data_IF_512209361954
#
_entry.id   IF_512209361954
#
_cell.length_a   1.000
_cell.length_b   1.000
_cell.length_c   1.000
_cell.angle_alpha   90.00
_cell.angle_beta   90.00
_cell.angle_gamma   90.00
#
_symmetry.space_group_name_H-M   'P 1'
#
loop_
_entity.id
_entity.type
_entity.pdbx_description
1 polymer ?
#
# COMPACT_ATOMS: atom_id res chain seq x y z
N UNK A 1 -24.04 16.91 -7.61
CA UNK A 1 -24.55 15.69 -6.91
C UNK A 1 -23.23 14.79 -7.47
N UNK A 2 -22.36 14.18 -6.61
CA UNK A 2 -21.99 13.07 -6.69
C UNK A 2 -22.65 11.66 -5.96
N UNK A 3 -23.39 11.18 -6.50
CA UNK A 3 -24.38 9.62 -6.18
C UNK A 3 -23.30 9.12 -5.74
N UNK A 4 -23.22 9.17 -4.48
CA UNK A 4 -22.24 8.08 -3.66
C UNK A 4 -22.69 6.54 -4.14
N UNK A 5 -23.82 6.13 -4.83
CA UNK A 5 -24.08 4.85 -5.32
C UNK A 5 -23.60 4.43 -6.58
N UNK A 6 -22.77 5.33 -7.19
CA UNK A 6 -21.93 5.11 -8.26
C UNK A 6 -20.88 4.28 -7.79
N UNK A 7 -20.39 4.53 -6.31
CA UNK A 7 -19.11 3.64 -5.55
C UNK A 7 -19.12 2.44 -4.92
N UNK A 8 -20.60 1.87 -4.86
CA UNK A 8 -20.70 1.09 -4.40
C UNK A 8 -19.90 -0.27 -4.64
N UNK A 9 -19.10 -0.63 -3.62
CA UNK A 9 -18.01 -1.98 -3.90
C UNK A 9 -18.39 -2.88 -2.97
N UNK A 10 -18.68 -4.09 -3.83
CA UNK A 10 -18.85 -5.79 -3.47
C UNK A 10 -18.10 -5.65 -2.21
N UNK A 11 -18.17 -6.89 -1.67
CA UNK A 11 -17.15 -7.46 -0.45
C UNK A 11 -15.76 -8.04 -1.29
N UNK A 12 -15.63 -8.63 -1.99
CA UNK A 12 -14.29 -8.65 -2.84
C UNK A 12 -13.60 -7.79 -3.31
N UNK A 13 -14.44 -6.45 -4.22
CA UNK A 13 -14.03 -5.57 -4.51
C UNK A 13 -13.13 -4.59 -3.18
N UNK A 14 -13.87 -4.41 -2.20
CA UNK A 14 -13.62 -4.16 -0.85
C UNK A 14 -11.92 -4.28 -0.51
N UNK A 15 -11.95 -5.80 -0.51
CA UNK A 15 -11.38 -6.63 0.07
C UNK A 15 -9.95 -6.30 -0.70
N UNK A 16 -10.29 -6.10 -2.18
CA UNK A 16 -9.00 -6.72 -2.93
C UNK A 16 -8.57 -5.14 -3.04
N UNK A 17 -9.05 -4.20 -3.16
CA UNK A 17 -8.48 -2.54 -3.12
C UNK A 17 -8.03 -2.76 -1.84
N UNK A 18 -8.03 -3.57 -0.63
CA UNK A 18 -7.23 -3.10 0.83
C UNK A 18 -6.20 -3.94 0.40
N UNK A 19 -6.43 -5.00 -0.22
CA UNK A 19 -5.26 -5.95 -0.36
C UNK A 19 -3.67 -5.15 -1.50
N UNK A 20 -4.55 -4.75 -2.84
CA UNK A 20 -3.93 -3.82 -3.69
C UNK A 20 -3.29 -2.79 -3.43
N UNK A 21 -3.92 -1.90 -2.27
CA UNK A 21 -2.91 -0.87 -1.58
C UNK A 21 -2.16 -1.00 -0.60
N UNK A 22 -1.82 -2.54 -0.25
CA UNK A 22 -0.91 -2.89 0.49
C UNK A 22 0.62 -3.61 -0.29
N UNK A 23 -0.21 -4.29 -1.02
CA UNK A 23 0.87 -5.25 -1.98
C UNK A 23 1.12 -4.01 -2.98
N UNK A 24 2.09 -3.61 -3.06
CA UNK A 24 2.67 -2.89 -4.15
C UNK A 24 4.79 -2.76 -4.51
N UNK A 25 5.23 -2.34 -4.44
CA UNK A 25 6.68 -2.11 -5.00
C UNK A 25 7.22 -2.52 -3.71
N UNK A 26 6.78 -1.97 -2.43
CA UNK A 26 7.53 -2.17 -0.78
C UNK A 26 7.66 -3.69 -0.88
N UNK A 27 6.83 -4.93 -0.93
CA UNK A 27 7.12 -6.19 -1.13
C UNK A 27 8.35 -6.61 -1.21
N UNK A 28 8.61 -6.11 -2.48
CA UNK A 28 9.86 -6.74 -3.35
C UNK A 28 11.26 -6.13 -2.54
N UNK A 29 11.07 -5.34 -1.97
CA UNK A 29 12.55 -4.47 -1.32
C UNK A 29 11.95 -5.06 0.42
N UNK A 30 11.00 -5.58 1.20
CA UNK A 30 10.62 -6.21 2.44
C UNK A 30 12.20 -6.75 3.22
N UNK A 31 12.15 -7.59 2.78
CA UNK A 31 13.09 -8.87 3.29
C UNK A 31 14.68 -8.07 3.36
N UNK A 32 15.10 -7.24 2.47
CA UNK A 32 16.39 -6.48 2.83
C UNK A 32 15.84 -5.35 3.82
N UNK A 33 15.05 -5.00 4.13
CA UNK A 33 15.27 -4.04 5.02
C UNK A 33 15.06 -4.51 6.43
N UNK A 34 14.28 -5.50 6.66
CA UNK A 34 14.30 -6.44 7.63
C UNK A 34 15.34 -7.58 8.01
N UNK A 35 15.98 -7.97 7.00
CA UNK A 35 16.72 -8.72 7.50
C UNK A 35 18.39 -7.91 8.00
N UNK A 36 18.63 -6.67 7.28
CA UNK A 36 19.45 -6.00 7.40
C UNK A 36 19.09 -5.92 9.18
N UNK A 37 18.17 -6.06 9.66
CA UNK A 37 18.44 -5.20 11.53
C UNK A 37 17.96 -6.76 12.11
N UNK A 38 16.89 -7.53 11.56
CA UNK A 38 16.56 -8.85 12.82
C UNK A 38 17.07 -10.05 12.17
N UNK A 39 17.90 -9.68 11.19
CA UNK A 39 19.19 -11.18 10.76
C UNK A 39 17.93 -12.31 10.21
N UNK A 40 18.02 -13.41 10.28
CA UNK A 40 17.15 -14.74 10.26
C UNK A 40 16.04 -14.53 11.18
N UNK A 41 15.73 -13.67 12.30
CA UNK A 41 14.69 -13.45 12.81
C UNK A 41 13.23 -12.31 12.18
N UNK A 42 14.17 -12.20 10.77
CA UNK A 42 13.21 -10.88 10.19
C UNK A 42 11.48 -11.42 9.86
N UNK A 43 11.17 -11.99 9.56
CA UNK A 43 9.67 -12.68 9.68
C UNK A 43 9.19 -12.90 11.00
N UNK A 44 9.78 -12.66 11.96
CA UNK A 44 9.09 -12.50 12.85
C UNK A 44 8.54 -10.79 13.09
N UNK A 45 9.43 -10.09 12.47
CA UNK A 45 9.34 -8.55 12.64
C UNK A 45 7.94 -8.23 11.63
N UNK A 46 7.82 -8.83 10.65
CA UNK A 46 6.86 -9.24 9.48
C UNK A 46 5.64 -9.07 10.24
N UNK A 47 5.75 -10.24 10.55
CA UNK A 47 4.03 -10.85 11.42
C UNK A 47 4.17 -9.37 12.73
N UNK A 48 4.82 -9.26 13.65
CA UNK A 48 4.80 -8.13 14.15
C UNK A 48 4.27 -6.80 13.84
N UNK A 49 4.66 -6.42 12.45
CA UNK A 49 4.57 -5.69 11.82
C UNK A 49 2.83 -5.18 11.70
N UNK A 50 2.55 -6.17 11.13
CA UNK A 50 1.15 -6.35 11.14
C UNK A 50 0.17 -5.53 12.19
N UNK A 51 1.16 -5.70 13.74
CA UNK A 51 0.40 -4.34 14.46
C UNK A 51 -0.24 -3.20 13.68
N UNK A 52 0.60 -2.33 12.50
CA UNK A 52 0.14 -1.14 11.91
C UNK A 52 -1.11 -1.10 11.23
N UNK A 53 -1.20 -2.20 10.24
CA UNK A 53 -2.67 -2.37 9.80
C UNK A 53 -3.99 -2.38 10.69
N UNK A 54 -3.21 -3.71 11.68
CA UNK A 54 -4.68 -3.69 12.80
C UNK A 54 -5.09 -2.62 13.94
N UNK A 55 -3.83 -1.54 13.93
CA UNK A 55 -4.12 -0.29 14.54
C UNK A 55 -4.67 -0.03 13.53
N UNK A 56 -4.97 0.82 12.32
CA UNK A 56 -5.93 1.31 11.42
C UNK A 56 -7.51 0.84 11.38
N UNK A 57 -7.11 -0.17 11.01
CA UNK A 57 -8.37 -1.32 10.72
C UNK A 57 -9.06 -1.29 12.13
N UNK A 58 -8.63 -0.97 13.35
CA UNK A 58 -9.46 -1.17 14.69
C UNK A 58 -10.20 0.59 15.10
N UNK A 59 -9.33 1.56 14.79
CA UNK A 59 -10.02 3.37 14.86
C UNK A 59 -10.60 3.34 13.73
N UNK A 60 -10.65 2.55 12.25
CA UNK A 60 -11.56 2.79 10.79
C UNK A 60 -12.79 2.24 11.49
N UNK A 61 -12.87 1.05 12.09
CA UNK A 61 -13.98 0.20 12.10
C UNK A 61 -14.61 0.92 13.37
N UNK A 62 -14.14 1.70 14.30
CA UNK A 62 -15.31 1.88 14.99
C UNK A 62 -15.90 3.38 14.86
N UNK A 63 -14.95 4.03 13.96
CA UNK A 63 -15.77 5.39 13.04
C UNK A 63 -16.63 5.23 12.36
N UNK A 64 -16.39 4.23 11.66
CA UNK A 64 -17.33 3.47 10.84
C UNK A 64 -18.61 2.84 10.88
N UNK A 65 -18.90 2.30 12.41
CA UNK A 65 -19.88 1.94 13.04
C UNK A 65 -20.77 2.97 13.73
N UNK A 66 -20.19 4.37 13.67
CA UNK A 66 -20.94 5.95 14.45
C UNK A 66 -21.41 6.16 13.18
N UNK A 67 -20.57 6.58 11.83
CA UNK A 67 -20.47 7.30 10.97
C UNK A 67 -20.07 6.06 9.42
N UNK A 68 -21.26 5.70 9.05
CA UNK A 68 -21.22 4.63 8.25
C UNK A 68 -20.94 5.33 6.62
N UNK A 69 -21.23 6.51 6.34
CA UNK A 69 -21.91 7.27 4.91
C UNK A 69 -20.69 8.70 4.78
N UNK A 70 -20.24 8.72 6.05
CA UNK A 70 -18.90 9.59 6.00
C UNK A 70 -17.70 9.13 5.93
N UNK A 71 -16.77 9.58 5.19
CA UNK A 71 -15.30 9.40 5.29
C UNK A 71 -14.62 10.22 6.72
N UNK A 72 -13.37 9.78 6.33
CA UNK A 72 -12.49 10.78 7.61
C UNK A 72 -12.06 12.21 7.24
N UNK A 73 -12.31 12.27 5.97
CA UNK A 73 -12.12 13.57 5.91
C UNK A 73 -13.17 14.58 6.08
N UNK A 74 -14.57 14.08 5.70
CA UNK A 74 -15.96 14.79 5.84
C UNK A 74 -16.01 15.10 7.72
N UNK A 75 -15.93 13.60 8.01
CA UNK A 75 -15.57 13.62 9.94
C UNK A 75 -14.61 14.69 10.67
N UNK A 76 -13.81 14.55 10.00
CA UNK A 76 -12.55 15.51 10.00
C UNK A 76 -12.80 17.23 9.99
N UNK A 77 -13.46 17.52 8.71
CA UNK A 77 -14.40 19.27 8.92
C UNK A 77 -15.68 19.07 9.73
N UNK A 78 -15.85 18.19 9.91
CA UNK A 78 -17.55 18.01 11.03
C UNK A 78 -16.59 18.25 12.53
N UNK A 79 -15.87 17.71 13.12
CA UNK A 79 -15.24 18.47 14.48
C UNK A 79 -14.39 19.57 14.58
N UNK A 80 -13.24 19.48 13.59
CA UNK A 80 -11.99 20.37 13.97
C UNK A 80 -12.35 21.83 12.72
N UNK A 81 -13.69 21.68 12.32
CA UNK A 81 -14.06 22.81 11.50
C UNK A 81 -13.51 23.18 10.21
N UNK A 82 -14.04 23.37 9.29
CA UNK A 82 -13.42 23.60 7.72
C UNK A 82 -12.09 23.97 7.60
N UNK A 83 -11.74 24.78 8.07
CA UNK A 83 -10.49 25.64 7.81
C UNK A 83 -9.31 24.09 8.46
N UNK A 84 -8.91 24.07 9.66
CA UNK A 84 -8.54 23.16 10.46
C UNK A 84 -8.81 21.63 10.05
N UNK A 85 -10.28 21.23 9.43
CA UNK A 85 -9.67 19.80 8.94
C UNK A 85 -9.49 19.91 7.73
N UNK A 86 -9.79 21.10 6.86
CA UNK A 86 -8.97 21.04 5.19
C UNK A 86 -7.64 20.69 5.32
N UNK A 87 -6.48 21.57 6.63
CA UNK A 87 -5.13 21.77 6.42
C UNK A 87 -4.97 19.85 6.38
N UNK A 88 -5.43 19.56 7.63
CA UNK A 88 -5.08 18.16 7.79
C UNK A 88 -5.40 17.13 7.03
N UNK A 89 -6.74 17.56 6.54
CA UNK A 89 -7.24 16.52 4.87
C UNK A 89 -6.34 16.71 4.01
N UNK A 90 -6.02 17.62 3.68
CA UNK A 90 -4.45 18.06 2.54
C UNK A 90 -3.45 17.18 3.05
N UNK A 91 -2.88 16.98 4.09
CA UNK A 91 -1.62 16.49 4.24
C UNK A 91 -1.67 14.64 4.53
N UNK A 92 -3.17 14.26 4.90
CA UNK A 92 -3.30 13.53 4.65
C UNK A 92 -3.97 12.43 3.47
N UNK A 93 -4.05 13.58 2.15
CA UNK A 93 -3.90 13.57 0.90
C UNK A 93 -2.61 13.35 0.37
N UNK A 94 -1.63 14.10 0.92
CA UNK A 94 -0.67 14.06 0.03
C UNK A 94 0.59 13.39 0.28
N UNK A 95 -0.30 12.31 1.34
CA UNK A 95 0.65 11.20 1.28
C UNK A 95 0.22 10.68 0.17
N UNK A 96 -0.96 9.85 -0.03
CA UNK A 96 -1.41 9.53 -1.16
C UNK A 96 -1.02 9.65 -2.42
N UNK A 97 -1.13 11.26 -2.76
CA UNK A 97 -0.29 11.31 -3.73
C UNK A 97 1.18 11.08 -4.46
N UNK A 98 1.80 11.19 -3.08
CA UNK A 98 3.66 10.54 -3.03
C UNK A 98 3.60 9.51 -3.25
N UNK A 99 2.73 8.73 -2.72
CA UNK A 99 2.71 6.94 -2.50
C UNK A 99 2.06 6.45 -4.60
N UNK A 100 1.06 7.57 -5.13
CA UNK A 100 1.06 7.51 -6.24
C UNK A 100 2.04 7.58 -7.32
N UNK A 101 2.93 8.38 -6.84
CA UNK A 101 4.00 9.33 -7.80
C UNK A 101 5.34 8.09 -7.79
N UNK A 102 5.32 7.54 -6.27
CA UNK A 102 6.49 6.36 -6.22
C UNK A 102 6.39 4.96 -7.32
N UNK A 103 4.92 4.80 -6.79
CA UNK A 103 5.13 3.51 -7.33
C UNK A 103 4.68 3.74 -8.56
N UNK A 104 4.59 5.03 -9.65
CA UNK A 104 4.27 5.14 -10.70
C UNK A 104 5.62 5.21 -11.41
N UNK A 105 6.89 6.01 -10.82
CA UNK A 105 7.97 5.67 -10.81
C UNK A 105 8.44 4.63 -10.79
N UNK A 106 8.13 3.98 -9.38
CA UNK A 106 8.68 2.25 -9.82
C UNK A 106 8.16 1.47 -10.79
N UNK A 107 7.13 1.54 -11.46
CA UNK A 107 6.85 1.16 -12.58
C UNK A 107 7.86 1.21 -14.04
N UNK A 108 8.30 2.47 -13.97
CA UNK A 108 9.34 3.32 -14.69
C UNK A 108 10.89 2.67 -15.07
N UNK A 109 11.28 2.51 -13.60
CA UNK A 109 12.04 1.69 -13.43
C UNK A 109 12.62 0.50 -13.36
N UNK A 110 11.17 -0.68 -13.31
CA UNK A 110 10.78 -1.66 -13.61
C UNK A 110 11.14 -2.02 -14.59
N UNK A 111 10.46 -1.13 -15.69
CA UNK A 111 10.18 -1.49 -17.24
C UNK A 111 11.37 -1.29 -17.65
N UNK A 112 11.95 0.13 -17.03
CA UNK A 112 13.85 0.74 -18.01
C UNK A 112 14.53 -0.30 -17.63
N UNK A 113 14.79 -1.10 -16.35
CA UNK A 113 15.79 -2.14 -16.12
C UNK A 113 15.30 -3.22 -16.47
N UNK A 114 14.50 -3.98 -16.94
CA UNK A 114 13.90 -5.40 -17.35
C UNK A 114 13.34 -5.33 -18.58
N UNK A 115 12.70 -4.42 -19.27
CA UNK A 115 12.28 -4.90 -20.04
C UNK A 115 11.72 -3.95 -21.41
N UNK A 116 12.35 -2.71 -21.35
CA UNK A 116 12.64 -1.99 -22.79
C UNK A 116 13.95 -0.71 -22.25
N UNK A 117 14.66 -1.34 -21.88
CA UNK A 117 16.33 -0.77 -21.79
C UNK A 117 16.52 0.23 -22.77
N UNK A 118 15.99 -0.04 -23.72
CA UNK A 118 16.61 0.96 -24.73
C UNK A 118 15.80 1.95 -25.39
N UNK A 119 14.48 1.67 -24.73
CA UNK A 119 13.85 3.10 -24.56
C UNK A 119 13.98 4.12 -23.80
N UNK A 120 13.86 5.53 -23.89
CA UNK A 120 14.18 6.65 -23.29
C UNK A 120 13.13 6.94 -21.95
N UNK A 121 13.81 6.84 -20.67
CA UNK A 121 13.00 6.81 -19.42
C UNK A 121 12.10 7.56 -19.32
N UNK A 122 12.02 8.95 -20.25
CA UNK A 122 10.68 9.90 -20.23
C UNK A 122 9.65 9.59 -20.91
N UNK A 123 9.99 9.05 -22.51
CA UNK A 123 8.84 7.96 -22.60
C UNK A 123 7.92 6.53 -22.08
N UNK A 124 8.89 6.06 -20.78
CA UNK A 124 8.07 4.56 -20.43
C UNK A 124 7.76 5.53 -19.53
N UNK A 125 8.12 6.79 -19.11
CA UNK A 125 6.97 7.28 -17.57
C UNK A 125 6.23 8.02 -17.89
N UNK A 126 5.99 9.11 -19.18
CA UNK A 126 4.88 9.77 -19.23
C UNK A 126 3.72 8.49 -19.52
N UNK A 127 3.84 7.61 -20.33
CA UNK A 127 3.23 6.54 -21.24
C UNK A 127 2.31 5.69 -19.70
N UNK A 128 3.42 5.29 -18.83
CA UNK A 128 3.28 4.87 -17.18
C UNK A 128 1.61 5.28 -16.60
N UNK A 129 2.29 6.83 -16.59
CA UNK A 129 1.48 7.90 -15.90
C UNK A 129 -0.08 8.35 -16.79
N UNK A 130 0.35 7.88 -18.29
CA UNK A 130 -0.92 8.16 -18.79
C UNK A 130 -2.21 6.69 -18.58
N UNK A 131 -1.34 6.15 -18.96
CA UNK A 131 -2.34 4.72 -18.36
C UNK A 131 -2.86 4.83 -17.38
N UNK A 132 -2.08 4.99 -15.79
CA UNK A 132 -3.02 4.82 -14.92
C UNK A 132 -3.83 5.84 -14.61
N UNK A 133 -3.58 7.29 -15.28
CA UNK A 133 -4.57 8.59 -15.25
C UNK A 133 -6.05 7.98 -15.83
N UNK A 134 -5.59 7.28 -16.94
CA UNK A 134 -6.49 6.84 -17.99
C UNK A 134 -7.90 5.63 -17.03
N UNK A 135 -7.22 4.77 -16.42
CA UNK A 135 -7.97 3.71 -15.37
C UNK A 135 -8.58 4.63 -14.38
N UNK A 136 -8.08 5.44 -13.82
CA UNK A 136 -8.22 6.39 -12.44
C UNK A 136 -9.99 7.24 -13.10
N UNK A 137 -9.72 7.64 -14.39
CA UNK A 137 -10.53 8.51 -15.33
C UNK A 137 -12.25 7.47 -15.42
N UNK A 138 -12.10 6.42 -15.52
CA UNK A 138 -13.10 5.43 -15.27
C UNK A 138 -14.13 5.55 -13.75
N UNK A 139 -13.23 6.03 -12.82
CA UNK A 139 -14.24 6.35 -11.39
C UNK A 139 -13.89 4.92 -10.12
N UNK A 140 -14.51 4.73 -9.11
CA UNK A 140 -13.79 4.10 -8.00
C UNK A 140 -14.36 2.46 -8.58
N UNK A 141 -15.98 2.00 -8.98
CA UNK A 141 -16.02 1.37 -9.82
C UNK A 141 -14.87 0.40 -10.70
N UNK A 142 -14.27 1.46 -11.65
CA UNK A 142 -13.43 0.77 -12.45
C UNK A 142 -11.91 0.88 -11.95
N UNK A 143 -11.37 1.22 -10.69
CA UNK A 143 -10.48 0.74 -9.88
C UNK A 143 -10.65 -0.17 -9.30
N UNK A 144 -11.97 -0.31 -8.58
CA UNK A 144 -12.43 -2.13 -7.83
C UNK A 144 -12.26 -3.10 -8.67
N UNK A 145 -12.85 -2.79 -9.92
CA UNK A 145 -12.92 -3.75 -10.93
C UNK A 145 -11.17 -4.32 -11.24
N UNK A 146 -10.77 -3.33 -11.84
CA UNK A 146 -9.23 -3.72 -11.94
C UNK A 146 -7.95 -4.14 -10.58
N UNK A 147 -8.68 -4.04 -9.41
CA UNK A 147 -8.32 -4.79 -8.15
C UNK A 147 -8.29 -6.28 -8.58
N UNK A 148 -9.95 -6.65 -8.77
CA UNK A 148 -10.44 -7.95 -9.00
C UNK A 148 -9.44 -8.53 -10.23
N UNK A 149 -9.62 -7.88 -11.39
CA UNK A 149 -9.11 -8.65 -12.46
C UNK A 149 -6.97 -8.74 -12.46
N UNK A 150 -6.65 -8.17 -11.95
CA UNK A 150 -5.20 -7.90 -11.62
C UNK A 150 -5.29 -9.30 -10.81
N UNK A 151 -5.66 -8.95 -9.54
CA UNK A 151 -5.85 -10.19 -7.97
C UNK A 151 -5.86 -11.71 -8.83
N UNK A 152 -6.86 -11.79 -9.49
CA UNK A 152 -6.93 -12.98 -9.74
C UNK A 152 -5.76 -13.55 -11.10
N UNK A 153 -5.57 -12.62 -12.27
CA UNK A 153 -4.85 -13.13 -13.36
C UNK A 153 -3.07 -12.97 -12.87
N UNK A 154 -2.69 -12.48 -11.51
CA UNK A 154 -1.37 -12.04 -10.89
C UNK A 154 -1.37 -13.36 -9.85
N UNK A 155 -2.48 -14.19 -9.34
CA UNK A 155 -2.41 -15.01 -7.92
C UNK A 155 -1.22 -15.91 -8.15
N UNK A 156 -1.16 -16.61 -9.30
CA UNK A 156 0.52 -17.52 -9.68
C UNK A 156 1.79 -17.10 -9.17
N UNK A 157 2.16 -15.20 -9.08
CA UNK A 157 3.15 -15.31 -9.29
C UNK A 157 3.36 -14.63 -7.67
N UNK A 158 2.60 -14.79 -6.85
CA UNK A 158 3.05 -14.72 -5.04
C UNK A 158 3.27 -16.27 -4.54
N UNK A 159 3.07 -17.66 -5.72
CA UNK A 159 3.53 -18.44 -5.30
C UNK A 159 5.02 -18.50 -5.95
N UNK A 160 5.71 -17.98 -6.88
CA UNK A 160 6.74 -18.20 -7.76
C UNK A 160 7.75 -18.11 -7.01
N UNK A 161 8.01 -17.21 -6.09
CA UNK A 161 9.50 -16.94 -5.44
C UNK A 161 9.64 -18.17 -4.84
N UNK A 162 8.56 -19.01 -3.83
CA UNK A 162 8.51 -20.40 -2.95
C UNK A 162 9.08 -21.27 -3.47
N UNK A 163 9.30 -21.32 -5.48
CA UNK A 163 9.74 -22.42 -5.58
C UNK A 163 11.41 -22.35 -5.74
N UNK A 164 11.96 -21.31 -5.59
CA UNK A 164 13.25 -21.46 -4.60
C UNK A 164 13.62 -21.82 -3.48
N UNK A 165 12.75 -22.38 -2.71
CA UNK A 165 12.49 -22.45 -1.09
C UNK A 165 13.69 -24.31 -1.55
N UNK A 166 12.79 -25.00 -2.45
CA UNK A 166 13.59 -26.30 -2.49
C UNK A 166 15.07 -26.25 -2.55
N UNK A 167 15.94 -25.33 -3.36
CA UNK A 167 17.68 -24.81 -3.11
C UNK A 167 17.84 -23.72 -1.62
N UNK A 168 16.65 -23.84 -0.79
CA UNK A 168 17.59 -23.39 0.28
C UNK A 168 17.66 -24.37 1.40
N UNK A 169 18.20 -23.77 2.17
CA UNK A 169 18.83 -24.81 3.83
C UNK A 169 17.90 -24.25 4.61
N UNK A 170 17.47 -24.37 5.58
CA UNK A 170 16.90 -24.44 6.57
C UNK A 170 17.37 -23.99 8.11
N UNK A 171 19.00 -24.36 7.95
CA UNK A 171 20.35 -23.78 8.60
C UNK A 171 20.19 -22.11 8.49
N UNK A 172 19.61 -21.91 7.71
CA UNK A 172 19.81 -20.00 7.35
C UNK A 172 18.85 -19.35 8.38
N UNK A 173 17.56 -20.21 8.82
CA UNK A 173 16.82 -20.12 10.00
C UNK A 173 17.51 -20.25 11.45
N UNK A 174 18.45 -20.89 11.55
CA UNK A 174 19.09 -21.11 13.14
C UNK A 174 20.17 -19.90 13.25
N UNK A 175 20.64 -19.77 14.36
CA UNK A 175 19.51 -19.92 15.45
C UNK A 175 18.40 -18.94 15.95
N UNK A 176 17.13 -19.58 15.53
CA UNK A 176 15.76 -19.15 15.50
C UNK A 176 16.11 -18.13 17.19
N UNK A 177 15.16 -16.90 17.09
CA UNK A 177 15.56 -15.99 18.37
C UNK A 177 17.23 -15.30 18.16
N UNK A 178 17.83 -15.49 17.60
CA UNK A 178 19.51 -15.56 17.57
C UNK A 178 19.91 -13.58 17.09
N UNK A 179 19.54 -13.14 16.53
CA UNK A 179 19.48 -11.83 16.54
C UNK A 179 19.06 -10.75 17.82
N UNK A 180 18.69 -11.44 18.47
CA UNK A 180 18.16 -10.59 20.01
C UNK A 180 16.62 -10.01 19.94
N UNK A 181 15.68 -10.20 20.66
CA UNK A 181 14.63 -9.24 20.94
C UNK A 181 13.73 -7.82 20.13
N UNK A 182 15.42 -7.75 20.95
CA UNK A 182 15.53 -5.80 20.11
C UNK A 182 15.90 -5.35 19.24
N UNK A 183 16.69 -6.58 18.12
CA UNK A 183 16.64 -5.99 17.01
C UNK A 183 15.38 -6.52 15.84
N UNK A 184 14.79 -7.32 16.57
CA UNK A 184 13.31 -7.84 16.20
C UNK A 184 12.37 -6.76 16.18
N UNK A 185 12.22 -5.97 17.14
CA UNK A 185 11.18 -5.16 17.66
C UNK A 185 11.92 -3.59 16.88
N UNK A 186 13.35 -3.54 16.49
CA UNK A 186 13.65 -2.33 15.71
C UNK A 186 13.28 -2.54 14.07
N UNK A 187 13.17 -3.76 13.89
CA UNK A 187 12.99 -4.40 12.60
C UNK A 187 11.38 -3.87 12.12
N UNK A 188 10.48 -4.15 13.18
CA UNK A 188 9.28 -3.78 12.74
C UNK A 188 9.01 -2.42 12.39
N UNK A 189 9.92 -1.51 12.48
CA UNK A 189 9.21 -0.13 12.01
C UNK A 189 9.82 0.24 10.62
N UNK A 190 10.68 -1.08 10.19
CA UNK A 190 10.47 -0.92 8.55
C UNK A 190 9.49 -1.58 7.93
N UNK A 191 8.88 -2.60 8.76
CA UNK A 191 7.76 -2.76 7.72
C UNK A 191 6.67 -2.22 7.90
N UNK A 192 6.09 -1.32 8.71
CA UNK A 192 5.29 -0.20 8.81
C UNK A 192 4.85 0.42 7.34
N UNK A 193 6.20 0.53 6.73
CA UNK A 193 6.10 1.12 5.18
C UNK A 193 5.62 -0.06 4.60
N UNK A 194 5.87 -0.88 4.38
CA UNK A 194 5.33 -2.29 3.67
C UNK A 194 3.65 -2.84 3.19
N UNK A 195 3.16 -2.00 4.78
CA UNK A 195 1.84 -2.24 5.19
C UNK A 195 1.51 -0.85 5.03
N UNK A 196 1.80 0.32 4.48
CA UNK A 196 1.59 1.47 3.77
C UNK A 196 0.20 1.50 2.65
N UNK A 197 -0.68 2.37 3.32
CA UNK A 197 -1.65 2.58 2.21
C UNK A 197 -3.12 1.64 2.74
N UNK A 198 -3.29 0.75 4.23
CA UNK A 198 -4.28 0.19 4.79
C UNK A 198 -4.95 1.35 4.85
N UNK A 199 -4.25 2.94 5.18
CA UNK A 199 -5.08 4.42 5.29
C UNK A 199 -6.63 3.81 4.67
N UNK A 200 -5.84 3.53 3.28
CA UNK A 200 -7.02 3.80 2.10
C UNK A 200 -8.67 3.18 2.52
N UNK A 201 -8.76 2.70 4.02
CA UNK A 201 -9.38 2.37 4.51
C UNK A 201 -10.62 3.61 5.08
N UNK A 202 -9.92 4.33 5.78
CA UNK A 202 -10.84 5.58 5.87
C UNK A 202 -11.41 6.36 5.10
N UNK A 203 -11.04 6.75 3.58
CA UNK A 203 -11.50 6.92 2.67
C UNK A 203 -12.52 5.76 1.89
N UNK A 204 -12.83 4.70 1.68
CA UNK A 204 -13.23 3.98 0.78
C UNK A 204 -14.41 3.03 1.70
N UNK A 205 -14.61 3.12 3.16
CA UNK A 205 -15.19 2.29 3.70
C UNK A 205 -16.80 3.09 3.63
N UNK A 206 -16.95 4.11 3.74
CA UNK A 206 -18.02 4.32 3.03
C UNK A 206 -19.20 3.81 1.65
N UNK A 207 -18.14 3.92 1.03
CA UNK A 207 -18.32 2.90 -0.61
C UNK A 207 -18.95 1.01 -0.36
N UNK A 208 -19.23 0.64 1.30
CA UNK A 208 -19.64 -0.82 1.30
C UNK A 208 -20.77 -0.36 2.01
N UNK A 209 -21.49 -1.84 1.10
CA UNK A 209 -23.39 -1.79 1.52
C UNK A 209 -23.52 -1.79 2.93
N UNK A 210 -23.08 -2.97 3.49
CA UNK A 210 -22.52 -3.35 5.19
C UNK A 210 -21.60 -2.93 5.92
N UNK A 211 -21.40 -1.69 6.44
CA UNK A 211 -20.64 -1.25 6.96
C UNK A 211 -19.93 -2.03 8.22
N UNK A 212 -20.91 -2.80 8.73
CA UNK A 212 -21.33 -3.53 10.31
C UNK A 212 -19.73 -4.72 9.95
N UNK A 213 -19.26 -5.36 8.35
CA UNK A 213 -18.45 -6.31 8.43
C UNK A 213 -16.99 -5.63 7.77
N UNK A 214 -16.92 -4.18 7.89
CA UNK A 214 -15.85 -3.46 7.71
C UNK A 214 -14.61 -4.56 8.66
N UNK A 215 -14.91 -4.61 9.87
CA UNK A 215 -13.49 -5.17 10.44
C UNK A 215 -13.23 -6.62 10.09
N UNK A 216 -14.30 -7.43 9.42
CA UNK A 216 -14.21 -8.96 8.95
C UNK A 216 -13.28 -9.05 7.81
N UNK A 217 -13.66 -8.20 6.71
CA UNK A 217 -13.17 -7.66 5.71
C UNK A 217 -11.21 -7.22 5.37
N UNK A 218 -11.55 -6.06 6.42
CA UNK A 218 -9.92 -5.29 6.74
C UNK A 218 -9.24 -6.63 7.69
N UNK A 219 -9.86 -7.35 8.27
CA UNK A 219 -8.94 -8.30 8.88
C UNK A 219 -8.65 -9.39 7.76
N UNK A 220 -9.20 -9.94 7.05
CA UNK A 220 -8.59 -11.03 5.82
C UNK A 220 -8.03 -10.24 4.60
N UNK A 221 -8.13 -8.77 4.42
CA UNK A 221 -6.86 -8.49 3.84
C UNK A 221 -5.93 -8.26 4.39
N UNK A 222 -5.58 -8.29 5.95
CA UNK A 222 -4.26 -7.75 6.71
C UNK A 222 -3.77 -9.22 6.48
N UNK A 223 -4.41 -10.11 6.85
CA UNK A 223 -4.42 -11.63 7.05
C UNK A 223 -3.59 -11.85 5.63
N UNK A 224 -3.57 -11.78 4.91
CA UNK A 224 -3.64 -12.81 3.30
C UNK A 224 -2.02 -11.64 3.00
N UNK A 225 -1.99 -10.30 3.28
CA UNK A 225 -1.30 -9.40 2.75
C UNK A 225 0.21 -9.70 4.16
N UNK A 226 -0.15 -9.59 4.95
CA UNK A 226 0.86 -10.67 6.49
C UNK A 226 1.37 -11.52 5.82
N UNK A 227 0.47 -12.75 5.46
CA UNK A 227 1.00 -14.09 4.94
C UNK A 227 2.11 -13.70 3.68
N UNK A 228 1.17 -13.12 3.29
CA UNK A 228 2.59 -12.84 1.11
C UNK A 228 3.59 -12.59 1.90
N UNK A 229 3.24 -11.23 2.92
CA UNK A 229 5.18 -10.82 3.50
C UNK A 229 5.67 -11.72 4.20
N UNK A 230 5.53 -12.63 4.75
CA UNK A 230 6.21 -13.62 6.01
C UNK A 230 6.72 -14.51 4.83
N UNK A 231 6.24 -15.15 3.84
CA UNK A 231 6.77 -16.02 2.91
C UNK A 231 7.56 -15.53 1.87
N UNK A 232 7.65 -14.73 1.56
CA UNK A 232 8.56 -13.86 0.99
C UNK A 232 9.72 -13.82 1.86
N UNK A 233 9.80 -13.02 2.86
CA UNK A 233 10.65 -13.16 3.60
C UNK A 233 11.34 -14.24 4.09
N UNK A 234 10.25 -15.24 4.42
CA UNK A 234 10.89 -16.82 4.70
C UNK A 234 12.02 -17.24 3.60
N UNK A 235 11.35 -17.25 2.66
CA UNK A 235 11.87 -17.64 1.10
C UNK A 235 13.14 -16.94 0.85
N UNK A 236 13.06 -15.98 1.08
CA UNK A 236 14.65 -15.18 1.03
C UNK A 236 15.76 -15.71 1.82
N UNK A 237 15.17 -15.67 3.09
CA UNK A 237 16.35 -15.87 4.10
C UNK A 237 16.84 -17.66 3.98
N UNK A 238 15.73 -18.35 3.43
CA UNK A 238 16.16 -19.88 3.61
C UNK A 238 17.26 -19.99 1.97
N UNK A 239 16.45 -19.19 0.89
CA UNK A 239 17.63 -19.42 -0.11
C UNK A 239 19.03 -18.24 -0.02
N UNK A 240 18.85 -17.02 0.67
CA UNK A 240 20.19 -16.49 0.60
C UNK A 240 21.31 -16.39 1.81
N UNK A 241 20.20 -16.96 2.96
CA UNK A 241 21.02 -16.77 4.07
C UNK A 241 21.28 -15.49 4.32
N UNK A 242 21.63 -14.96 5.44
CA UNK A 242 21.46 -13.69 5.63
C UNK A 242 22.60 -12.48 5.06
N UNK A 243 24.43 -13.20 4.73
CA UNK A 243 24.97 -12.56 4.59
C UNK A 243 24.83 -11.94 2.87
N UNK A 244 23.85 -12.80 1.98
CA UNK A 244 23.96 -12.49 0.85
C UNK A 244 22.35 -11.60 0.52
N UNK A 245 21.02 -11.92 1.00
CA UNK A 245 20.01 -11.36 1.28
C UNK A 245 19.86 -9.48 1.23
N UNK A 246 21.05 -9.20 1.75
CA UNK A 246 20.84 -7.68 2.06
C UNK A 246 21.96 -7.09 0.98
N UNK A 247 22.20 -7.95 0.11
CA UNK A 247 22.95 -7.54 -1.43
C UNK A 247 22.07 -6.93 -2.12
N UNK A 248 21.01 -7.73 -2.33
CA UNK A 248 19.66 -7.33 -3.34
C UNK A 248 18.72 -6.43 -3.15
N UNK A 249 18.51 -5.10 -3.81
CA UNK A 249 17.80 -4.15 -3.70
C UNK A 249 16.04 -4.91 -3.62
N UNK A 250 15.89 -5.82 -4.65
CA UNK A 250 14.86 -6.28 -4.70
C UNK A 250 15.01 -7.95 -4.19
N UNK A 251 15.30 -8.23 -3.19
CA UNK A 251 15.68 -9.82 -3.09
C UNK A 251 14.26 -10.95 -3.62
N UNK A 252 13.35 -10.62 -3.50
CA UNK A 252 12.07 -11.21 -4.44
C UNK A 252 12.52 -11.34 -5.56
N UNK A 253 12.54 -10.44 -6.28
CA UNK A 253 12.35 -10.66 -7.70
C UNK A 253 14.48 -11.24 -8.21
N UNK A 254 15.32 -11.29 -7.18
CA UNK A 254 16.35 -12.03 -7.35
C UNK A 254 16.20 -13.91 -7.03
N UNK A 255 15.26 -13.90 -6.05
CA UNK A 255 14.30 -15.75 -5.95
C UNK A 255 14.13 -16.02 -7.35
N UNK A 256 13.31 -15.47 -7.97
CA UNK A 256 12.72 -16.28 -9.13
C UNK A 256 13.73 -15.85 -10.26
N UNK A 257 14.98 -15.64 -10.31
CA UNK A 257 15.83 -15.51 -11.30
C UNK A 257 16.55 -16.92 -10.98
N UNK A 258 16.52 -17.44 -9.89
CA UNK A 258 17.11 -18.58 -9.74
C UNK A 258 16.43 -19.84 -9.90
N UNK A 259 15.14 -19.63 -10.18
CA UNK A 259 14.47 -20.81 -10.97
C UNK A 259 14.98 -21.30 -12.70
N UNK A 260 15.57 -22.39 -12.80
CA UNK A 260 15.50 -22.57 -13.75
C UNK A 260 14.54 -23.41 -14.32
N UNK A 261 14.32 -23.50 -15.95
CA UNK A 261 12.78 -24.11 -16.65
C UNK A 261 13.47 -23.77 -18.02
N UNK A 262 13.62 -25.35 -18.52
CA UNK A 262 14.43 -25.45 -19.66
C UNK A 262 13.49 -24.92 -20.72
N UNK A 263 12.65 -24.21 -20.81
CA UNK A 263 12.37 -23.52 -21.98
C UNK A 263 12.08 -22.36 -21.60
N UNK A 264 12.86 -21.92 -20.54
CA UNK A 264 12.21 -20.22 -20.12
C UNK A 264 13.19 -19.70 -19.68
N UNK A 265 14.19 -18.70 -20.72
CA UNK A 265 15.54 -18.23 -20.69
C UNK A 265 15.94 -17.41 -19.12
N UNK A 266 14.82 -16.71 -18.39
CA UNK A 266 15.05 -16.27 -17.14
C UNK A 266 13.03 -16.38 -16.66
N UNK A 267 12.83 -16.81 -15.55
CA UNK A 267 11.41 -16.84 -14.84
C UNK A 267 10.86 -15.21 -14.20
N UNK A 268 12.36 -14.35 -14.29
CA UNK A 268 12.69 -12.88 -13.50
C UNK A 268 11.48 -12.39 -14.31
N UNK A 269 11.98 -12.22 -15.54
CA UNK A 269 10.59 -11.72 -16.28
C UNK A 269 9.71 -11.52 -16.70
N UNK A 270 8.98 -13.14 -16.84
CA UNK A 270 7.56 -13.07 -16.13
C UNK A 270 7.14 -12.33 -14.75
N UNK A 271 7.61 -12.85 -14.12
CA UNK A 271 7.87 -12.27 -12.84
C UNK A 271 7.15 -10.61 -13.04
N UNK A 272 8.15 -10.10 -13.49
CA UNK A 272 8.41 -8.48 -13.51
C UNK A 272 7.11 -7.96 -14.33
N UNK A 273 6.70 -8.59 -15.64
CA UNK A 273 5.63 -8.24 -16.17
C UNK A 273 4.57 -8.66 -15.38
N UNK A 274 4.13 -9.42 -14.95
CA UNK A 274 2.92 -9.52 -13.79
C UNK A 274 2.86 -8.25 -12.91
N UNK A 275 4.12 -8.66 -12.24
CA UNK A 275 4.57 -7.69 -10.98
C UNK A 275 4.23 -6.01 -11.63
N UNK A 276 4.54 -5.70 -12.71
CA UNK A 276 4.08 -4.31 -12.87
C UNK A 276 2.72 -3.89 -13.31
N UNK A 277 2.04 -4.98 -13.33
CA UNK A 277 0.43 -4.91 -12.98
C UNK A 277 0.06 -4.89 -12.12
N UNK A 278 0.48 -5.57 -10.50
CA UNK A 278 0.25 -5.46 -9.58
C UNK A 278 0.85 -3.93 -8.82
N UNK A 279 1.89 -3.68 -10.04
CA UNK A 279 1.87 -1.95 -9.33
C UNK A 279 1.47 -0.83 -9.63
N UNK A 280 0.62 -1.46 -10.74
CA UNK A 280 0.01 -0.61 -11.70
C UNK A 280 -1.59 -0.68 -10.69
N UNK A 281 -2.11 -1.47 -10.61
CA UNK A 281 -3.66 -0.95 -9.58
C UNK A 281 -3.10 -0.36 -8.24
N UNK A 282 -2.21 -0.35 -7.58
CA UNK A 282 -1.60 0.01 -6.09
C UNK A 282 -1.24 1.35 -6.49
N UNK A 283 -0.80 1.87 -7.64
CA UNK A 283 -0.76 3.32 -8.06
C UNK A 283 -2.28 3.90 -8.88
N UNK A 284 -3.32 3.09 -9.33
CA UNK A 284 -4.50 3.28 -9.86
C UNK A 284 -5.51 4.05 -8.26
N UNK A 285 -5.09 2.74 -6.97
CA UNK A 285 -6.16 3.10 -5.60
C UNK A 285 -5.82 4.49 -5.15
N UNK A 286 -4.31 4.42 -5.04
CA UNK A 286 -3.76 5.84 -4.38
C UNK A 286 -4.05 6.84 -5.33
N UNK A 287 -3.98 6.89 -6.30
CA UNK A 287 -4.21 8.15 -7.17
C UNK A 287 -5.69 8.48 -7.28
N UNK A 288 -6.75 7.20 -7.28
CA UNK A 288 -8.08 7.45 -6.80
C UNK A 288 -8.81 8.26 -5.81
N UNK A 289 -7.89 7.38 -4.58
CA UNK A 289 -8.42 8.16 -3.65
C UNK A 289 -7.88 9.64 -3.22
N UNK A 290 -6.55 10.18 -3.56
CA UNK A 290 -5.70 11.41 -3.71
C UNK A 290 -7.40 12.38 -4.22
N UNK A 291 -7.53 12.11 -5.89
CA UNK A 291 -8.47 12.50 -6.33
C UNK A 291 -9.91 12.72 -6.41
N UNK A 292 -10.14 11.55 -5.27
CA UNK A 292 -11.54 11.22 -4.73
C UNK A 292 -11.46 12.47 -3.46
N UNK A 293 -10.60 12.10 -2.91
CA UNK A 293 -10.64 13.09 -1.25
C UNK A 293 -10.39 14.93 -1.66
N UNK A 294 -9.84 14.91 -2.89
CA UNK A 294 -9.40 16.33 -3.14
C UNK A 294 -10.52 16.76 -3.91
N UNK A 295 -11.35 16.13 -4.61
CA UNK A 295 -13.00 16.45 -5.08
C UNK A 295 -14.16 16.41 -3.85
N UNK A 296 -13.46 16.24 -2.69
CA UNK A 296 -14.48 16.58 -1.46
C UNK A 296 -14.04 17.99 -0.65
N UNK A 297 -12.61 18.22 -0.86
CA UNK A 297 -12.25 19.56 -0.08
C UNK A 297 -12.47 20.83 -1.47
N UNK A 298 -12.70 20.57 -3.02
CA UNK A 298 -12.59 21.22 -3.62
C UNK A 298 -14.19 21.07 -4.66
N UNK A 299 -14.89 21.47 -4.17
CA UNK A 299 -16.38 20.88 -4.38
C UNK A 299 -16.35 21.86 -5.44
N UNK A 300 -16.08 22.54 -6.44
CA UNK A 300 -16.26 23.44 -7.92
C UNK A 300 -15.24 22.47 -9.29
N UNK A 301 -14.53 21.65 -8.79
CA UNK A 301 -13.77 21.02 -9.87
C UNK A 301 -14.26 19.30 -9.93
N UNK A 302 -14.80 19.01 -10.61
CA UNK A 302 -15.02 17.09 -11.34
C UNK A 302 -13.86 16.00 -10.87
N UNK A 303 -13.99 15.29 -10.17
CA UNK A 303 -13.21 14.60 -9.87
C UNK A 303 -12.94 13.92 -11.26
N UNK A 304 -12.88 13.74 -12.01
CA UNK A 304 -12.66 13.33 -13.95
C UNK A 304 -11.90 14.30 -14.51
N UNK A 305 -12.08 16.13 -13.99
CA UNK A 305 -10.97 17.14 -14.39
C UNK A 305 -9.69 16.95 -13.27
N UNK A 306 -9.47 16.62 -12.27
CA UNK A 306 -8.76 17.25 -11.25
C UNK A 306 -7.78 15.06 -11.36
N UNK A 307 -8.35 14.58 -11.81
CA UNK A 307 -7.54 13.02 -12.43
C UNK A 307 -6.44 14.14 -13.75
N UNK A 308 -6.86 14.75 -14.25
CA UNK A 308 -6.38 15.74 -15.81
C UNK A 308 -5.15 16.32 -15.28
N UNK A 309 -5.72 17.56 -13.92
CA UNK A 309 -4.94 18.40 -13.17
C UNK A 309 -3.78 17.83 -12.78
N UNK A 310 -4.13 16.67 -12.28
CA UNK A 310 -2.82 16.31 -11.12
C UNK A 310 -1.94 15.48 -11.67
N UNK A 311 -2.23 14.85 -13.01
CA UNK A 311 -1.18 13.84 -13.92
C UNK A 311 0.01 14.99 -14.01
N UNK A 312 0.27 16.21 -14.76
CA UNK A 312 1.17 16.66 -14.17
C UNK A 312 2.66 17.14 -13.41
N UNK A 313 1.64 17.27 -11.74
CA UNK A 313 2.57 16.96 -10.74
C UNK A 313 2.89 15.88 -10.32
N UNK A 314 2.33 15.15 -11.03
CA UNK A 314 2.89 13.62 -10.24
C UNK A 314 4.05 13.01 -11.31
N UNK A 315 3.83 13.55 -12.66
CA UNK A 315 5.22 13.38 -13.28
C UNK A 315 6.67 14.51 -13.18
N UNK A 316 6.02 15.82 -12.73
CA UNK A 316 7.22 16.58 -11.75
C UNK A 316 7.44 16.28 -10.35
N UNK A 317 6.98 15.79 -9.75
CA UNK A 317 7.10 14.92 -8.81
C UNK A 317 7.52 13.53 -8.88
N UNK A 318 7.79 13.11 -10.09
CA UNK A 318 8.58 11.79 -10.27
C UNK A 318 10.15 11.97 -10.11
N UNK A 319 10.79 13.44 -10.38
CA UNK A 319 12.06 13.82 -10.27
C UNK A 319 12.57 13.89 -9.18
N UNK A 320 11.99 13.68 -7.61
CA UNK A 320 12.64 13.36 -6.72
C UNK A 320 12.90 11.95 -6.39
N UNK A 321 12.44 11.16 -7.52
CA UNK A 321 12.13 9.84 -7.33
C UNK A 321 13.13 9.26 -8.41
N UNK A 322 14.21 9.90 -9.01
CA UNK A 322 15.22 9.93 -9.89
C UNK A 322 15.69 8.17 -10.10
N UNK A 323 16.10 7.71 -9.33
CA UNK A 323 16.46 6.41 -9.34
C UNK A 323 16.17 5.51 -8.24
N UNK A 324 15.95 4.35 -8.44
CA UNK A 324 15.67 3.60 -6.98
C UNK A 324 16.58 3.71 -5.72
N UNK A 325 17.54 4.10 -6.01
CA UNK A 325 18.42 4.14 -5.13
C UNK A 325 18.36 5.28 -4.05
N UNK A 326 18.41 6.42 -4.82
CA UNK A 326 17.69 7.90 -3.86
C UNK A 326 16.31 7.70 -3.57
N UNK A 327 15.40 7.60 -4.19
CA UNK A 327 13.76 6.99 -4.06
C UNK A 327 13.91 6.06 -2.47
N UNK A 328 14.97 5.27 -2.03
CA UNK A 328 14.86 3.94 -1.07
C UNK A 328 15.15 5.55 0.29
N UNK A 329 16.26 5.94 -0.19
CA UNK A 329 16.94 6.72 0.90
C UNK A 329 15.58 7.94 1.10
N UNK A 330 14.93 8.87 0.00
CA UNK A 330 14.14 9.81 0.27
C UNK A 330 12.80 9.25 0.98
N UNK A 331 12.37 7.89 0.91
CA UNK A 331 11.13 7.29 1.26
C UNK A 331 11.28 7.42 3.02
N UNK A 332 12.80 6.50 2.82
CA UNK A 332 13.27 6.08 4.34
C UNK A 332 13.07 7.09 5.49
N UNK A 333 13.29 8.68 4.76
CA UNK A 333 13.21 9.68 6.01
C UNK A 333 11.49 10.02 5.96
N UNK A 334 10.63 10.05 4.65
CA UNK A 334 9.63 10.97 4.95
C UNK A 334 8.39 10.13 5.18
N UNK A 335 8.53 8.88 4.98
CA UNK A 335 7.57 7.68 5.23
C UNK A 335 6.74 7.68 6.40
N UNK A 336 8.35 7.48 7.64
CA UNK A 336 7.67 7.76 8.96
C UNK A 336 6.97 8.51 9.48
N UNK A 337 7.35 9.88 8.91
CA UNK A 337 7.14 11.07 9.05
C UNK A 337 5.20 10.91 8.95
N UNK A 338 4.60 10.48 8.01
CA UNK A 338 3.41 10.40 7.15
C UNK A 338 2.77 9.43 7.87
N UNK A 339 3.56 7.65 8.04
CA UNK A 339 2.81 6.78 8.90
C UNK A 339 2.54 7.54 10.13
N UNK A 340 3.14 8.34 10.96
CA UNK A 340 3.04 8.80 12.21
C UNK A 340 2.27 9.69 12.39
N UNK A 341 2.01 10.67 11.66
CA UNK A 341 1.18 11.54 11.06
C UNK A 341 -0.16 11.02 11.11
N UNK A 342 -0.55 9.96 10.22
CA UNK A 342 -1.75 9.28 9.80
C UNK A 342 -2.68 8.52 10.99
N UNK A 343 -1.14 8.15 11.46
CA UNK A 343 -1.84 7.22 12.47
C UNK A 343 -2.19 8.28 14.04
N UNK A 344 -1.76 9.51 14.20
CA UNK A 344 -2.35 10.73 15.22
C UNK A 344 -3.59 10.82 14.75
N UNK A 345 -3.41 11.31 13.19
CA UNK A 345 -4.87 11.44 12.42
C UNK A 345 -5.70 11.19 12.62
N UNK A 346 -6.08 9.08 12.45
CA UNK A 346 -6.85 8.49 13.06
C UNK A 346 -7.07 8.40 14.21
N UNK A 347 -6.27 8.37 15.60
CA UNK A 347 -6.05 8.36 16.65
C UNK A 347 -7.03 9.58 16.84
N UNK A 348 -6.48 10.87 16.45
CA UNK A 348 -7.74 12.03 16.93
C UNK A 348 -9.11 12.22 16.85
N UNK A 349 -9.46 12.15 15.52
CA UNK A 349 -10.62 11.60 14.94
C UNK A 349 -11.36 10.62 15.83
N UNK A 350 -10.62 9.75 15.92
CA UNK A 350 -11.48 8.75 16.91
C UNK A 350 -11.88 8.91 17.75
N UNK A 351 -11.04 9.54 18.89
CA UNK A 351 -11.32 10.19 20.07
C UNK A 351 -12.02 11.50 20.09
N UNK A 352 -12.42 11.94 19.22
CA UNK A 352 -13.70 12.99 18.89
C UNK A 352 -14.67 12.33 18.52
N UNK A 353 -15.00 11.41 17.96
CA UNK A 353 -15.77 10.70 17.76
C UNK A 353 -16.45 9.96 19.30
N UNK A 354 -15.36 9.78 19.81
CA UNK A 354 -15.72 9.00 21.30
C UNK A 354 -16.63 10.54 22.27
N UNK A 355 -15.83 11.03 22.32
CA UNK A 355 -16.31 11.98 23.01
C UNK A 355 -17.58 12.70 22.99
N UNK A 356 -18.31 12.81 22.06
CA UNK A 356 -19.54 13.34 21.39
C UNK A 356 -20.58 11.92 21.68
N UNK A 357 -20.24 10.89 21.37
CA UNK A 357 -21.03 9.79 21.28
C UNK A 357 -21.54 9.80 23.31
N UNK A 358 -20.29 10.23 24.10
CA UNK A 358 -20.27 10.34 25.64
C UNK A 358 -21.69 11.38 26.03
N UNK A 359 -21.60 12.51 25.20
CA UNK A 359 -22.01 13.55 26.03
C UNK A 359 -23.48 13.60 25.16
N UNK A 360 -23.67 12.69 23.78
CA UNK A 360 -25.49 12.83 23.60
C UNK A 360 -25.78 11.26 24.35
N UNK A 361 -25.11 10.77 25.09
CA UNK A 361 -25.73 9.18 26.17
C UNK A 361 -25.96 9.70 27.35
N UNK A 362 -24.90 10.89 27.44
CA UNK A 362 -25.55 11.49 29.37
C UNK A 362 -26.63 12.90 29.01
N UNK A 363 -26.97 13.43 28.05
CA UNK A 363 -27.45 14.26 27.50
C UNK A 363 -29.12 13.37 27.54
N UNK A 364 -29.21 11.81 27.00
CA UNK A 364 -30.69 11.50 27.13
C UNK A 364 -31.08 10.49 27.97
N UNK A 365 -29.96 10.95 29.24
CA UNK A 365 -30.12 9.94 30.91
C UNK A 365 -30.61 11.37 31.65
N UNK A 366 -30.48 12.62 30.98
CA UNK A 366 -31.30 14.15 31.84
C UNK A 366 -32.54 14.40 31.14
#
# INVERSE_FOLDING_TARGET
MNNNDDNILTKNQFILILIGSMIGIGVLSLPNDVIKIAKQDAWISVILGAAYPLYVMFFSSYISKKYPKENILIISQKFLGNILGNIVNIIFLVYFLLLATEVGNGITNVLEIYMVPFLNRWTVLIVSYLVIAYAVYGGGKTVARINEVIFFGTVIIFFMPLISIKDGSFLNMKPILGSGIINIIKAVEKTFFAYAGIESICIIYPFLQDSKKIKRYTLVSITITTTIYTLFTLATILFFGIDASFKFLWPVVTLTESIMVPVINSLRYIFMAFWTLIMFKTACNYYYIFTYGLNQIIKKVQRKNMTIIILPVMIVLSFLYENATKTGKFLDKIMPIFVGFNSIYVLLITVLVFLKDRTAKKNSIK
#
